data_IF_745125294068
#
_entry.id   IF_745125294068
#
_cell.length_a   1.000
_cell.length_b   1.000
_cell.length_c   1.000
_cell.angle_alpha   90.00
_cell.angle_beta   90.00
_cell.angle_gamma   90.00
#
_symmetry.space_group_name_H-M   'P 1'
#
loop_
_entity.id
_entity.type
_entity.pdbx_description
1 polymer ?
#
# COMPACT_ATOMS: atom_id res chain seq x y z
N UNK A 1 -1.66 16.00 9.23
CA UNK A 1 -2.95 15.76 9.32
C UNK A 1 -3.28 14.58 8.54
N UNK A 2 -2.74 14.28 7.11
CA UNK A 2 -3.33 13.60 6.37
C UNK A 2 -2.97 12.32 6.80
N UNK A 3 -2.23 11.78 7.97
CA UNK A 3 -2.13 10.69 8.28
C UNK A 3 -3.13 10.10 9.29
N UNK A 4 -4.08 11.22 9.96
CA UNK A 4 -5.34 10.64 10.64
C UNK A 4 -6.47 10.00 9.60
N UNK A 5 -6.64 10.49 8.15
CA UNK A 5 -7.14 10.51 7.52
C UNK A 5 -7.31 9.58 6.53
N UNK A 6 -6.34 8.56 6.76
CA UNK A 6 -5.30 7.46 5.65
C UNK A 6 -6.46 6.39 5.47
N UNK A 7 -6.51 5.94 4.34
CA UNK A 7 -7.99 5.19 3.61
C UNK A 7 -7.12 3.65 4.38
N UNK A 8 -5.90 3.54 4.36
CA UNK A 8 -5.16 1.98 4.96
C UNK A 8 -5.81 1.82 6.13
N UNK A 9 -5.41 2.96 7.14
CA UNK A 9 -5.83 2.97 8.59
C UNK A 9 -7.05 3.19 9.53
N UNK A 10 -8.13 3.97 8.54
CA UNK A 10 -9.57 3.71 8.68
C UNK A 10 -10.01 2.71 7.97
N UNK A 11 -10.12 1.93 7.15
CA UNK A 11 -10.29 0.37 6.62
C UNK A 11 -10.20 -0.87 7.59
N UNK A 12 -8.94 -0.53 8.13
CA UNK A 12 -8.41 -1.36 8.86
C UNK A 12 -9.13 -1.45 10.52
N UNK A 13 -9.15 -0.23 10.69
CA UNK A 13 -10.28 -0.37 11.95
C UNK A 13 -11.79 -0.64 11.65
N UNK A 14 -12.10 -0.16 10.43
CA UNK A 14 -13.77 -0.88 10.44
C UNK A 14 -13.49 -2.48 10.22
N UNK A 15 -12.38 -3.23 9.91
CA UNK A 15 -12.56 -4.52 9.26
C UNK A 15 -12.11 -4.99 10.77
N UNK A 16 -11.42 -4.36 11.51
CA UNK A 16 -11.73 -4.92 12.79
C UNK A 16 -12.77 -4.87 13.81
N UNK A 17 -13.75 -4.38 13.41
CA UNK A 17 -15.15 -3.84 14.01
C UNK A 17 -16.04 -5.06 13.50
N UNK A 18 -15.94 -5.20 12.02
CA UNK A 18 -16.53 -5.53 11.21
C UNK A 18 -16.48 -7.83 11.14
N UNK A 19 -15.10 -7.82 11.75
CA UNK A 19 -14.80 -9.25 12.10
C UNK A 19 -14.57 -9.98 13.28
N UNK A 20 -15.20 -9.03 14.19
CA UNK A 20 -15.43 -9.06 15.84
C UNK A 20 -14.29 -9.60 15.93
N UNK A 21 -12.69 -8.96 15.88
CA UNK A 21 -11.80 -9.45 16.45
C UNK A 21 -11.33 -9.09 17.99
N UNK A 22 -10.83 -10.08 19.00
CA UNK A 22 -10.24 -10.05 20.19
C UNK A 22 -9.47 -9.25 20.27
N UNK A 23 -8.71 -8.61 21.43
CA UNK A 23 -7.70 -7.55 21.54
C UNK A 23 -6.45 -8.08 21.20
N UNK A 24 -6.28 -9.20 21.43
CA UNK A 24 -4.81 -10.48 20.63
C UNK A 24 -5.19 -10.40 19.12
N UNK A 25 -6.40 -10.48 19.17
CA UNK A 25 -5.95 -10.57 17.21
C UNK A 25 -6.18 -9.50 16.52
N UNK A 26 -6.91 -8.39 17.12
CA UNK A 26 -6.46 -7.09 16.52
C UNK A 26 -5.06 -6.56 17.05
N UNK A 27 -4.65 -6.52 17.72
CA UNK A 27 -3.03 -6.15 17.72
C UNK A 27 -2.51 -7.24 16.65
N UNK A 28 -2.43 -8.42 16.58
CA UNK A 28 -1.70 -8.59 15.62
C UNK A 28 -2.06 -7.94 14.14
N UNK A 29 -3.35 -8.01 13.94
CA UNK A 29 -3.79 -7.94 12.27
C UNK A 29 -3.46 -6.15 12.26
N UNK A 30 -3.43 -5.24 13.31
CA UNK A 30 -2.95 -4.09 12.98
C UNK A 30 -1.39 -3.39 12.94
N UNK A 31 -0.37 -4.40 12.90
CA UNK A 31 1.11 -4.73 13.40
C UNK A 31 1.13 -5.34 11.77
N UNK A 32 0.63 -6.28 12.06
CA UNK A 32 0.94 -7.19 10.40
C UNK A 32 0.37 -6.24 9.38
N UNK A 33 -0.89 -5.55 9.27
CA UNK A 33 -1.50 -4.65 8.34
C UNK A 33 -0.07 -3.36 7.90
N UNK A 34 -0.06 -2.84 9.56
CA UNK A 34 0.89 -1.94 8.70
C UNK A 34 2.21 -1.88 8.44
N UNK A 35 2.58 -3.23 8.55
CA UNK A 35 3.81 -3.73 7.85
C UNK A 35 3.59 -4.01 6.54
N UNK A 36 2.45 -4.36 5.77
CA UNK A 36 2.18 -4.86 4.43
C UNK A 36 2.49 -3.47 3.71
N UNK A 37 1.27 -2.35 4.59
CA UNK A 37 1.41 -0.57 4.36
C UNK A 37 2.80 -0.51 3.93
N UNK A 38 3.42 -0.35 4.81
CA UNK A 38 5.07 -0.32 5.03
C UNK A 38 5.94 -0.37 4.02
N UNK A 39 5.76 -1.65 3.61
CA UNK A 39 6.47 -2.58 2.61
C UNK A 39 5.94 -1.97 1.27
N UNK A 40 4.53 -2.17 1.06
CA UNK A 40 4.15 -0.97 -0.21
C UNK A 40 4.72 0.14 -0.27
N UNK A 41 4.82 1.03 0.80
CA UNK A 41 5.57 2.26 0.65
C UNK A 41 6.99 2.20 -0.04
N UNK A 42 7.90 1.40 0.77
CA UNK A 42 9.11 1.40 0.21
C UNK A 42 9.43 0.77 -0.95
N UNK A 43 8.55 -0.67 -1.24
CA UNK A 43 8.85 -0.34 -2.46
C UNK A 43 8.54 0.43 -3.98
N UNK A 44 7.09 0.91 -3.43
CA UNK A 44 7.14 2.19 -3.97
C UNK A 44 8.03 3.52 -3.87
N UNK A 45 8.82 3.90 -3.04
CA UNK A 45 9.72 4.68 -2.66
C UNK A 45 11.12 3.95 -3.76
N UNK A 46 11.11 2.69 -3.80
CA UNK A 46 12.42 2.16 -4.64
C UNK A 46 12.35 2.69 -6.25
N UNK A 47 11.05 2.11 -6.72
CA UNK A 47 10.67 2.57 -7.79
C UNK A 47 10.89 4.16 -8.80
N UNK A 48 10.34 4.61 -7.39
CA UNK A 48 10.22 6.29 -7.69
C UNK A 48 11.99 6.85 -7.88
N UNK A 49 12.48 6.18 -6.82
CA UNK A 49 14.55 6.70 -6.89
C UNK A 49 14.99 6.25 -8.39
N UNK A 50 14.73 4.98 -8.36
CA UNK A 50 15.03 4.37 -9.62
C UNK A 50 14.36 4.87 -10.93
N UNK A 51 13.15 6.08 -11.42
CA UNK A 51 12.71 6.18 -12.07
C UNK A 51 13.21 7.65 -12.36
N UNK A 52 13.86 8.17 -11.35
CA UNK A 52 14.17 9.86 -11.41
C UNK A 52 16.13 9.57 -11.95
N UNK A 53 16.53 8.27 -12.44
CA UNK A 53 17.71 7.89 -12.87
C UNK A 53 17.30 7.89 -14.39
N UNK A 54 16.28 7.52 -15.21
CA UNK A 54 15.87 7.30 -16.29
C UNK A 54 15.10 8.28 -16.91
N UNK A 55 15.15 8.25 -18.61
CA UNK A 55 14.48 9.35 -19.25
C UNK A 55 13.06 9.18 -19.39
N UNK A 56 12.28 9.80 -18.64
CA UNK A 56 10.74 10.24 -18.19
C UNK A 56 10.23 11.41 -18.90
N UNK A 57 9.71 11.08 -20.14
CA UNK A 57 9.06 12.45 -21.33
C UNK A 57 8.00 12.98 -20.42
N UNK A 58 8.27 14.31 -20.71
CA UNK A 58 8.38 15.53 -19.86
C UNK A 58 6.72 15.75 -19.48
N UNK A 59 5.76 15.17 -20.51
CA UNK A 59 4.34 15.54 -19.64
C UNK A 59 3.58 14.62 -18.99
N UNK A 60 4.61 13.09 -18.53
CA UNK A 60 4.25 12.18 -17.60
C UNK A 60 5.42 12.21 -16.01
N UNK A 61 6.14 13.30 -16.35
CA UNK A 61 7.09 13.33 -14.74
C UNK A 61 5.98 13.90 -13.88
N UNK A 62 6.37 13.22 -12.37
CA UNK A 62 5.92 13.43 -11.22
C UNK A 62 4.76 12.36 -10.93
N UNK A 63 2.97 13.00 -11.05
CA UNK A 63 2.05 12.63 -10.61
C UNK A 63 1.27 11.22 -11.99
N UNK A 64 1.91 11.56 -12.95
CA UNK A 64 1.58 11.02 -14.15
C UNK A 64 1.90 9.26 -13.89
N UNK A 65 3.53 8.98 -14.10
CA UNK A 65 3.82 8.24 -14.39
C UNK A 65 3.92 7.43 -12.62
N UNK A 66 3.67 8.31 -11.69
CA UNK A 66 3.51 7.45 -10.18
C UNK A 66 2.46 6.75 -10.26
N UNK A 67 1.08 7.11 -11.10
CA UNK A 67 -0.24 5.99 -11.21
C UNK A 67 -0.13 5.14 -11.64
N UNK A 68 0.96 5.20 -12.60
CA UNK A 68 1.07 4.59 -14.34
C UNK A 68 2.23 2.31 -12.64
N UNK A 69 3.27 3.54 -12.38
CA UNK A 69 3.80 2.58 -11.33
C UNK A 69 3.44 1.50 -10.37
N UNK A 70 1.78 2.50 -9.93
CA UNK A 70 1.27 2.01 -8.67
C UNK A 70 0.04 1.39 -9.70
N UNK A 71 -0.35 1.24 -10.45
CA UNK A 71 -1.44 0.08 -11.01
C UNK A 71 -0.27 -1.23 -11.47
N UNK A 72 1.15 -0.74 -12.09
CA UNK A 72 1.80 -1.82 -12.11
C UNK A 72 2.43 -2.89 -11.19
N UNK A 73 2.62 -2.11 -9.98
CA UNK A 73 2.63 -2.94 -8.75
C UNK A 73 1.38 -3.96 -8.30
N UNK A 74 0.50 -2.93 -8.41
CA UNK A 74 -1.09 -3.66 -7.96
C UNK A 74 -1.15 -4.97 -8.61
N UNK A 75 -0.81 -4.62 -9.90
CA UNK A 75 -0.60 -6.47 -10.76
C UNK A 75 -0.17 -7.26 -10.25
N UNK A 76 1.32 -7.09 -9.83
CA UNK A 76 2.32 -7.71 -9.12
C UNK A 76 1.51 -8.29 -8.07
N UNK A 77 0.88 -7.32 -6.58
CA UNK A 77 0.51 -7.77 -5.91
C UNK A 77 -0.90 -8.76 -5.76
N UNK A 78 -1.92 -8.52 -7.27
CA UNK A 78 -2.54 -10.06 -7.67
C UNK A 78 -2.06 -10.85 -7.53
N UNK A 79 -0.98 -11.32 -7.41
CA UNK A 79 -0.38 -12.73 -7.76
C UNK A 79 -0.50 -13.32 -6.06
N UNK A 80 -0.68 -12.74 -4.86
CA UNK A 80 -1.06 -13.10 -3.95
C UNK A 80 -2.35 -13.41 -3.57
N UNK A 81 -3.54 -12.93 -4.22
CA UNK A 81 -5.10 -12.54 -4.15
C UNK A 81 -5.28 -14.11 -4.10
N UNK A 82 -4.47 -15.64 -4.15
CA UNK A 82 -4.86 -16.80 -4.77
C UNK A 82 -4.61 -17.75 -2.74
N UNK A 83 -4.02 -16.57 -2.44
CA UNK A 83 -3.19 -17.05 -1.10
C UNK A 83 -4.38 -17.27 0.10
N UNK A 84 -5.53 -18.52 0.33
CA UNK A 84 -6.39 -18.27 0.97
C UNK A 84 -5.87 -18.96 2.26
N UNK A 85 -5.66 -18.40 4.13
CA UNK A 85 -5.85 -18.87 4.90
C UNK A 85 -7.02 -18.94 5.65
#
# INVERSE_FOLDING_TARGET
>A
PLITVNCAILGGSLFMVERDYNFAEATTYGISSGIGWALAITAMAGVREKLKYSDIPDGLQGLGITFITAGLMAMGFMSFSGVKL
#
